data_IF_193566673524
#
_entry.id   IF_193566673524
#
_cell.length_a   1.000
_cell.length_b   1.000
_cell.length_c   1.000
_cell.angle_alpha   90.00
_cell.angle_beta   90.00
_cell.angle_gamma   90.00
#
_symmetry.space_group_name_H-M   'P 1'
#
loop_
_entity.id
_entity.type
_entity.pdbx_description
1 polymer ?
#
# COMPACT_ATOMS: atom_id res chain seq x y z
N UNK A 1 110.86 20.08 50.88
CA UNK A 1 110.01 19.24 51.37
C UNK A 1 108.60 20.17 50.66
N UNK A 2 108.15 21.30 51.06
CA UNK A 2 106.52 21.51 50.82
C UNK A 2 106.16 21.36 49.12
N UNK A 3 107.07 21.21 48.10
CA UNK A 3 105.96 21.11 46.98
C UNK A 3 105.73 19.69 46.42
N UNK A 4 106.26 18.75 47.14
CA UNK A 4 105.91 17.60 47.09
C UNK A 4 104.85 17.07 47.77
N UNK A 5 104.34 17.93 49.17
CA UNK A 5 102.93 17.69 49.55
C UNK A 5 101.95 18.51 48.60
N UNK A 6 102.16 19.83 48.05
CA UNK A 6 101.32 20.37 47.57
C UNK A 6 100.70 19.77 46.53
N UNK A 7 101.15 19.13 45.37
CA UNK A 7 100.92 17.96 44.31
C UNK A 7 100.29 16.67 44.66
N UNK A 8 100.50 16.40 46.24
CA UNK A 8 99.92 15.16 46.75
C UNK A 8 98.31 15.38 47.04
N UNK A 9 98.01 16.29 47.24
CA UNK A 9 96.92 17.06 47.87
C UNK A 9 96.09 17.70 46.38
N UNK A 10 96.59 18.29 45.45
CA UNK A 10 95.85 17.88 44.10
C UNK A 10 95.62 16.95 43.51
N UNK A 11 96.30 15.99 43.30
CA UNK A 11 96.41 14.76 43.38
C UNK A 11 94.96 14.10 43.47
N UNK A 12 95.25 13.67 44.75
CA UNK A 12 93.62 13.57 45.96
C UNK A 12 92.85 14.17 45.07
N UNK A 13 92.46 15.61 45.88
CA UNK A 13 91.56 16.31 44.94
C UNK A 13 91.23 16.34 43.70
N UNK A 14 92.02 15.85 42.65
CA UNK A 14 91.81 15.20 41.16
C UNK A 14 91.24 13.58 41.19
N UNK A 15 91.35 12.98 41.85
CA UNK A 15 91.04 11.86 41.96
C UNK A 15 89.70 11.57 42.51
N UNK A 16 89.31 12.65 43.84
CA UNK A 16 88.15 12.85 44.07
C UNK A 16 86.92 13.54 43.17
N UNK A 17 87.34 14.26 42.56
CA UNK A 17 86.43 14.60 41.40
C UNK A 17 86.09 13.85 40.40
N UNK A 18 87.23 13.21 39.77
CA UNK A 18 87.19 11.77 39.20
C UNK A 18 86.32 11.25 39.60
N UNK A 19 86.38 10.35 41.14
CA UNK A 19 85.30 9.93 41.37
C UNK A 19 83.52 10.13 41.53
N UNK A 20 83.80 11.73 41.54
CA UNK A 20 82.47 11.95 41.87
C UNK A 20 82.01 12.31 40.45
N UNK A 21 82.86 12.22 39.21
CA UNK A 21 82.05 12.64 38.00
C UNK A 21 81.61 11.19 37.52
N UNK A 22 82.22 10.08 37.60
CA UNK A 22 81.94 8.54 37.49
C UNK A 22 81.04 8.58 38.06
N UNK A 23 80.80 8.74 39.45
CA UNK A 23 79.46 8.51 40.04
C UNK A 23 78.24 8.67 39.41
N UNK A 24 78.34 9.95 39.60
CA UNK A 24 77.30 11.13 39.07
C UNK A 24 76.93 10.57 36.97
N UNK A 25 77.97 10.09 36.93
CA UNK A 25 77.98 9.67 35.42
C UNK A 25 77.64 7.98 35.68
N UNK A 26 77.53 7.20 36.68
CA UNK A 26 76.72 5.84 36.74
C UNK A 26 75.30 5.79 37.41
N UNK A 27 75.18 7.30 37.79
CA UNK A 27 73.74 7.09 37.93
C UNK A 27 72.84 8.02 37.15
N UNK A 28 73.41 8.84 36.44
CA UNK A 28 72.53 9.46 35.35
C UNK A 28 72.42 7.71 34.03
N UNK A 29 73.35 7.22 33.96
CA UNK A 29 73.15 5.95 33.10
C UNK A 29 71.92 4.91 33.84
N UNK A 30 72.23 4.61 35.27
CA UNK A 30 71.00 4.02 35.79
C UNK A 30 69.72 4.89 35.55
N UNK A 31 69.59 6.24 35.41
CA UNK A 31 68.06 7.00 35.65
C UNK A 31 67.46 6.50 33.99
N UNK A 32 68.45 6.78 32.95
CA UNK A 32 68.26 6.56 31.73
C UNK A 32 67.72 5.20 31.06
N UNK A 33 68.75 4.41 31.59
CA UNK A 33 68.31 2.80 31.72
C UNK A 33 66.81 2.27 32.23
N UNK A 34 66.61 2.92 33.08
CA UNK A 34 64.94 2.95 34.05
C UNK A 34 64.19 3.44 33.20
N UNK A 35 64.30 4.61 32.62
CA UNK A 35 63.23 5.43 31.97
C UNK A 35 62.88 4.30 30.86
N UNK A 36 64.26 4.06 29.90
CA UNK A 36 64.10 3.28 28.58
C UNK A 36 63.30 2.05 29.18
N UNK A 37 63.44 1.27 29.78
CA UNK A 37 62.77 0.22 30.66
C UNK A 37 61.49 0.56 30.69
N UNK A 38 61.23 1.77 30.96
CA UNK A 38 59.67 1.87 31.58
C UNK A 38 58.69 2.72 30.41
N UNK A 39 59.13 2.84 29.74
CA UNK A 39 58.66 3.42 28.37
C UNK A 39 58.55 2.30 27.26
N UNK A 40 59.57 0.76 27.46
CA UNK A 40 59.26 -0.33 26.64
C UNK A 40 58.46 -0.45 27.37
N UNK A 41 57.97 -0.94 28.43
CA UNK A 41 56.83 -1.19 29.42
C UNK A 41 55.14 -0.74 29.09
N UNK A 42 55.59 0.52 28.96
CA UNK A 42 54.44 1.59 28.37
C UNK A 42 53.69 1.15 26.57
N UNK A 43 54.55 0.86 25.90
CA UNK A 43 54.46 0.66 24.60
C UNK A 43 54.05 -1.04 24.03
N UNK A 44 54.61 -2.05 25.07
CA UNK A 44 54.31 -3.08 25.44
C UNK A 44 52.62 -3.21 25.82
N UNK A 45 52.21 -2.65 26.83
CA UNK A 45 50.84 -2.46 27.36
C UNK A 45 50.00 -1.77 26.42
N UNK A 46 50.65 -0.89 25.53
CA UNK A 46 49.79 -0.26 24.51
C UNK A 46 49.33 -1.12 23.34
N UNK A 47 50.62 -1.78 23.04
CA UNK A 47 49.97 -3.09 22.11
C UNK A 47 49.52 -3.69 22.35
N UNK A 48 49.24 -4.24 23.51
CA UNK A 48 48.17 -5.31 24.19
C UNK A 48 46.86 -4.80 24.12
N UNK A 49 46.54 -3.62 24.54
CA UNK A 49 45.16 -2.76 24.19
C UNK A 49 45.13 -2.67 23.08
N UNK A 50 46.05 -2.24 22.31
CA UNK A 50 45.39 -2.54 20.41
C UNK A 50 44.65 -3.24 20.35
N UNK A 51 45.63 -5.06 20.48
CA UNK A 51 45.31 -6.21 20.26
C UNK A 51 43.73 -6.69 21.00
N UNK A 52 43.48 -6.51 22.20
CA UNK A 52 42.15 -6.72 23.02
C UNK A 52 41.23 -5.41 22.58
N UNK A 53 41.17 -4.83 21.88
CA UNK A 53 40.65 -3.68 21.33
C UNK A 53 40.29 -2.66 21.79
N UNK A 54 40.79 -1.92 22.63
CA UNK A 54 41.11 -0.81 23.14
C UNK A 54 41.90 0.21 22.43
N UNK A 55 41.13 1.21 21.91
CA UNK A 55 41.96 2.36 20.83
C UNK A 55 42.18 3.50 21.35
N UNK A 56 41.29 4.23 22.23
CA UNK A 56 40.82 5.22 22.94
C UNK A 56 42.01 5.88 23.12
N UNK A 57 43.16 5.53 23.95
CA UNK A 57 44.18 6.22 24.65
C UNK A 57 45.50 6.35 23.85
N UNK A 58 46.24 7.70 23.82
CA UNK A 58 47.10 8.15 23.45
C UNK A 58 48.25 7.94 24.22
N UNK A 59 49.69 7.60 23.32
CA UNK A 59 50.55 7.19 24.17
C UNK A 59 51.39 8.29 24.08
N UNK A 60 51.98 9.20 25.03
CA UNK A 60 53.05 9.98 25.26
C UNK A 60 54.01 9.40 25.92
N UNK A 61 55.39 9.25 25.34
CA UNK A 61 57.22 8.99 25.85
C UNK A 61 57.77 10.38 25.34
N UNK A 62 58.27 10.70 26.19
CA UNK A 62 59.68 11.65 26.80
C UNK A 62 60.87 10.47 26.79
N UNK A 63 61.92 11.25 25.78
CA UNK A 63 63.40 10.72 25.95
C UNK A 63 63.94 10.40 24.42
N UNK A 64 64.18 9.36 24.49
CA UNK A 64 65.04 9.13 23.34
C UNK A 64 63.79 8.89 22.09
N UNK A 65 64.48 9.90 20.93
CA UNK A 65 63.66 10.07 19.53
C UNK A 65 63.40 8.96 18.85
N UNK A 66 63.75 7.53 18.93
CA UNK A 66 63.51 6.38 18.15
C UNK A 66 62.04 5.73 19.14
N UNK A 67 61.88 5.72 20.61
CA UNK A 67 60.92 5.62 21.21
C UNK A 67 59.96 6.18 21.30
N UNK A 68 59.79 7.97 20.91
CA UNK A 68 58.94 8.68 20.75
C UNK A 68 58.11 8.20 19.24
N UNK A 69 59.24 8.27 18.18
CA UNK A 69 58.98 7.65 16.95
C UNK A 69 58.00 6.85 16.87
N UNK A 70 58.42 5.49 17.26
CA UNK A 70 57.43 4.78 17.46
C UNK A 70 55.90 4.70 18.25
N UNK A 71 56.43 5.65 19.11
CA UNK A 71 54.86 6.20 20.45
C UNK A 71 53.87 6.47 19.54
N UNK A 72 54.23 7.35 18.38
CA UNK A 72 53.59 8.31 17.09
C UNK A 72 53.18 7.40 16.66
N UNK A 73 53.65 6.30 15.59
CA UNK A 73 53.62 5.73 14.86
C UNK A 73 52.39 4.48 15.23
N UNK A 74 52.47 4.24 16.96
CA UNK A 74 51.35 3.42 17.79
C UNK A 74 50.34 4.10 17.41
N UNK A 75 50.25 5.05 17.56
CA UNK A 75 48.72 6.39 18.84
C UNK A 75 48.55 6.44 16.37
N UNK A 76 49.09 6.64 15.36
CA UNK A 76 48.97 6.46 13.97
C UNK A 76 48.00 4.97 14.11
N UNK A 77 48.79 4.34 14.23
CA UNK A 77 48.27 2.93 14.00
C UNK A 77 46.80 2.28 14.67
N UNK A 78 46.72 3.24 16.17
CA UNK A 78 45.34 3.09 16.65
C UNK A 78 44.64 3.77 16.37
N UNK A 79 45.11 5.08 15.65
CA UNK A 79 43.89 5.88 15.23
C UNK A 79 43.25 4.84 13.83
N UNK A 80 43.92 4.92 12.81
CA UNK A 80 43.30 3.98 12.02
C UNK A 80 42.59 2.69 11.94
N UNK A 81 43.39 2.24 12.93
CA UNK A 81 41.92 0.92 14.00
C UNK A 81 40.45 1.68 14.39
N UNK A 82 40.45 2.63 15.10
CA UNK A 82 39.66 2.98 15.71
C UNK A 82 38.55 3.48 14.58
N UNK A 83 39.20 4.06 13.70
CA UNK A 83 37.94 5.30 12.34
C UNK A 83 37.87 3.64 11.94
N UNK A 84 38.35 2.62 11.25
CA UNK A 84 38.31 1.19 10.44
C UNK A 84 36.85 0.59 11.23
N UNK A 85 37.00 0.39 12.79
CA UNK A 85 36.11 -0.31 13.85
C UNK A 85 35.00 0.49 13.80
N UNK A 86 34.56 1.93 13.94
CA UNK A 86 33.92 2.53 13.42
C UNK A 86 33.15 2.72 12.17
N UNK A 87 34.10 2.91 11.30
CA UNK A 87 32.96 2.64 9.98
C UNK A 87 31.91 1.48 9.93
N UNK A 88 33.02 0.24 9.89
CA UNK A 88 32.45 -1.19 9.88
C UNK A 88 31.20 -1.24 10.91
N UNK A 89 31.29 -0.51 12.11
CA UNK A 89 30.22 -0.53 12.76
C UNK A 89 29.22 0.15 12.50
N UNK A 90 29.47 1.09 11.71
CA UNK A 90 28.47 2.28 11.28
C UNK A 90 28.24 1.90 9.73
N UNK A 91 28.65 0.90 9.09
CA UNK A 91 27.96 0.31 8.11
C UNK A 91 27.02 -0.83 8.47
N UNK A 92 27.59 -1.70 9.15
CA UNK A 92 26.68 -2.70 9.39
C UNK A 92 25.48 -2.72 10.32
N UNK A 93 25.09 -1.11 10.98
CA UNK A 93 23.90 -0.83 11.60
C UNK A 93 23.37 0.29 10.64
N UNK A 94 23.86 1.08 9.39
CA UNK A 94 22.83 1.11 8.18
C UNK A 94 22.51 -0.12 7.60
N UNK A 95 23.20 -1.40 7.02
CA UNK A 95 22.28 -2.15 6.72
C UNK A 95 21.67 -2.79 7.27
N UNK A 96 21.77 -2.74 8.69
CA UNK A 96 20.43 -3.25 9.85
C UNK A 96 19.34 -2.43 10.01
N UNK A 97 19.63 -1.17 9.71
CA UNK A 97 18.66 -0.36 9.51
C UNK A 97 17.42 -0.57 8.13
N UNK A 98 18.87 -0.46 6.98
CA UNK A 98 17.44 -0.52 5.74
C UNK A 98 17.03 -1.66 5.59
N UNK A 99 17.34 -3.17 6.25
CA UNK A 99 16.82 -4.48 6.47
C UNK A 99 15.57 -4.40 7.26
N UNK A 100 15.34 -3.53 7.95
CA UNK A 100 14.52 -3.19 9.03
C UNK A 100 13.43 -2.63 8.85
N UNK A 101 13.37 -1.36 7.48
CA UNK A 101 12.45 -0.48 7.04
C UNK A 101 11.70 -1.12 5.95
N UNK A 102 12.91 -1.92 5.28
CA UNK A 102 12.27 -2.79 3.79
C UNK A 102 10.77 -2.93 4.07
N UNK A 103 10.10 -2.70 3.12
CA UNK A 103 8.83 -3.42 2.72
C UNK A 103 8.79 -4.94 2.59
N UNK A 104 9.69 -4.93 1.99
CA UNK A 104 9.83 -6.41 1.42
C UNK A 104 10.33 -7.60 2.41
N UNK A 105 9.95 -8.77 2.56
CA UNK A 105 10.83 -9.86 3.54
C UNK A 105 11.79 -10.49 2.69
N UNK A 106 12.88 -10.17 3.53
CA UNK A 106 14.14 -10.51 3.36
C UNK A 106 14.94 -11.79 4.08
N UNK A 107 15.38 -12.87 3.34
CA UNK A 107 16.10 -14.13 3.78
C UNK A 107 17.28 -14.75 3.31
N UNK A 108 18.21 -14.92 3.84
CA UNK A 108 19.19 -15.44 3.33
C UNK A 108 19.50 -17.12 4.13
N UNK A 109 20.32 -17.83 3.02
CA UNK A 109 20.59 -19.16 3.40
C UNK A 109 22.39 -19.52 3.11
N UNK A 110 22.57 -20.40 3.78
CA UNK A 110 24.18 -20.68 3.68
C UNK A 110 24.06 -21.74 2.66
N UNK A 111 24.97 -22.43 1.97
CA UNK A 111 25.08 -23.36 1.08
C UNK A 111 24.24 -24.42 0.89
N UNK A 112 23.52 -24.97 1.70
CA UNK A 112 22.69 -26.17 2.30
C UNK A 112 21.06 -25.58 2.13
N UNK A 113 20.71 -24.34 2.32
CA UNK A 113 19.39 -23.91 2.24
C UNK A 113 18.98 -23.67 3.38
N UNK A 114 19.46 -23.70 4.69
CA UNK A 114 19.80 -23.42 5.84
C UNK A 114 19.35 -21.69 5.87
N UNK A 115 18.55 -21.20 6.68
CA UNK A 115 18.47 -19.98 6.51
C UNK A 115 19.06 -19.39 8.11
N UNK A 116 19.96 -18.13 7.52
CA UNK A 116 21.00 -17.48 8.17
C UNK A 116 20.36 -16.31 8.73
N UNK A 117 19.88 -15.50 7.92
CA UNK A 117 19.07 -14.39 7.91
C UNK A 117 17.65 -13.97 7.85
N UNK A 118 16.93 -13.58 8.43
CA UNK A 118 15.46 -13.05 8.14
C UNK A 118 15.36 -11.80 8.65
N UNK A 119 14.61 -10.92 7.74
CA UNK A 119 14.17 -9.21 8.29
C UNK A 119 12.90 -9.41 8.80
N UNK A 120 12.50 -8.54 9.62
CA UNK A 120 11.44 -8.01 10.49
C UNK A 120 9.93 -8.82 9.48
N UNK A 121 10.19 -7.98 8.54
CA UNK A 121 9.00 -7.77 6.98
C UNK A 121 8.90 -9.25 6.74
N UNK A 122 9.89 -9.93 6.80
CA UNK A 122 9.81 -11.69 6.54
C UNK A 122 9.13 -12.13 7.43
N UNK A 123 9.71 -12.06 9.09
CA UNK A 123 9.08 -12.84 10.15
C UNK A 123 7.66 -12.72 10.14
N UNK A 124 6.79 -11.26 9.85
CA UNK A 124 5.66 -10.96 9.74
C UNK A 124 4.41 -11.86 8.45
N UNK A 125 5.22 -11.29 7.35
CA UNK A 125 4.44 -12.04 6.17
C UNK A 125 4.74 -13.63 6.34
N UNK A 126 6.07 -14.21 7.20
CA UNK A 126 5.82 -15.69 7.46
C UNK A 126 5.20 -16.04 8.29
N UNK A 127 5.04 -15.26 9.01
CA UNK A 127 4.16 -15.78 10.55
C UNK A 127 5.38 -16.66 11.53
N UNK A 128 6.53 -15.62 11.26
CA UNK A 128 7.29 -16.82 11.87
C UNK A 128 9.13 -16.06 12.67
N UNK A 129 8.90 -16.47 14.20
CA UNK A 129 10.10 -15.96 15.24
C UNK A 129 11.21 -16.09 14.27
N UNK A 130 11.97 -15.60 14.63
CA UNK A 130 13.69 -15.02 14.43
C UNK A 130 13.89 -16.83 14.68
N UNK A 131 14.04 -16.79 15.65
CA UNK A 131 14.31 -17.84 16.47
C UNK A 131 14.30 -19.57 15.65
N UNK A 132 12.89 -19.11 15.27
CA UNK A 132 12.44 -20.90 14.91
C UNK A 132 12.77 -21.10 13.05
N UNK A 133 12.90 -19.99 12.96
CA UNK A 133 13.22 -19.58 11.10
C UNK A 133 14.56 -19.93 11.20
N UNK A 134 15.57 -19.60 11.76
CA UNK A 134 17.10 -19.70 11.75
C UNK A 134 16.92 -21.51 11.30
N UNK A 135 18.35 -21.65 10.54
CA UNK A 135 18.37 -22.97 10.91
C UNK A 135 17.13 -23.88 9.49
N UNK A 136 15.95 -23.58 9.45
CA UNK A 136 15.12 -23.86 8.98
C UNK A 136 15.84 -24.03 7.43
N UNK A 137 14.94 -24.83 6.10
CA UNK A 137 15.19 -25.09 4.93
C UNK A 137 14.74 -24.19 4.23
N UNK A 138 14.85 -23.12 3.36
CA UNK A 138 14.10 -22.37 2.79
C UNK A 138 12.90 -22.51 1.81
N UNK A 139 13.50 -24.09 1.39
CA UNK A 139 12.86 -24.93 0.59
C UNK A 139 10.88 -25.03 1.66
N UNK A 140 11.01 -25.74 2.94
CA UNK A 140 10.25 -25.84 3.62
C UNK A 140 9.19 -24.57 4.23
N UNK A 141 10.10 -23.42 3.79
CA UNK A 141 8.95 -22.64 4.04
C UNK A 141 8.15 -21.83 3.20
N UNK A 142 8.45 -22.10 1.44
CA UNK A 142 7.92 -22.17 0.37
C UNK A 142 6.32 -22.78 0.48
N UNK A 143 6.21 -23.95 1.38
CA UNK A 143 5.20 -24.37 1.46
C UNK A 143 5.33 -25.85 1.12
N UNK A 144 3.90 -26.95 1.01
CA UNK A 144 4.32 -28.37 0.14
C UNK A 144 3.93 -28.28 -1.36
N UNK A 145 3.35 -27.25 -1.55
CA UNK A 145 3.10 -27.12 -2.86
C UNK A 145 3.76 -26.38 -3.92
N UNK A 146 5.06 -26.23 -3.39
CA UNK A 146 5.96 -25.91 -4.06
C UNK A 146 6.83 -26.89 -4.77
N UNK A 147 7.22 -26.94 -6.54
CA UNK A 147 7.84 -27.77 -7.18
C UNK A 147 9.32 -27.76 -7.41
N UNK A 148 9.97 -26.42 -6.17
CA UNK A 148 11.30 -26.69 -6.76
C UNK A 148 11.76 -26.67 -5.37
N UNK A 149 13.45 -28.08 -5.39
CA UNK A 149 14.01 -28.22 -5.15
C UNK A 149 15.22 -26.67 -4.42
N UNK A 150 15.79 -27.30 -3.33
CA UNK A 150 16.98 -26.06 -3.39
C UNK A 150 18.46 -26.12 -4.34
N UNK A 151 18.46 -27.25 -5.30
CA UNK A 151 19.46 -26.74 -6.47
C UNK A 151 18.55 -26.47 -7.56
N UNK A 152 17.28 -26.25 -7.50
CA UNK A 152 16.34 -25.77 -8.98
C UNK A 152 16.71 -24.16 -8.30
N UNK A 153 16.49 -24.17 -6.84
CA UNK A 153 16.70 -22.39 -6.14
C UNK A 153 17.99 -22.00 -7.35
N UNK A 154 19.44 -22.68 -6.58
CA UNK A 154 20.25 -22.34 -7.00
C UNK A 154 20.82 -22.70 -8.58
N UNK A 155 20.37 -22.82 -9.62
CA UNK A 155 20.11 -23.66 -10.75
C UNK A 155 19.43 -22.40 -11.55
N UNK A 156 18.15 -22.32 -11.47
CA UNK A 156 17.41 -21.13 -12.00
C UNK A 156 16.85 -19.80 -11.52
N UNK A 157 17.20 -19.81 -10.09
CA UNK A 157 16.63 -18.79 -9.31
C UNK A 157 15.14 -18.25 -10.10
N UNK A 158 14.15 -18.74 -10.02
CA UNK A 158 12.70 -18.97 -10.37
C UNK A 158 12.34 -17.76 -9.37
N UNK A 159 11.50 -17.02 -10.22
CA UNK A 159 10.24 -16.61 -9.34
C UNK A 159 9.19 -17.52 -9.32
N UNK A 160 8.95 -17.27 -7.76
CA UNK A 160 7.81 -18.33 -7.26
C UNK A 160 6.67 -17.44 -6.49
N UNK A 161 5.25 -17.22 -6.62
CA UNK A 161 3.76 -16.63 -5.87
C UNK A 161 3.71 -17.74 -5.38
N UNK A 162 3.53 -17.86 -3.88
CA UNK A 162 2.79 -18.39 -2.79
C UNK A 162 1.72 -17.47 -2.35
N UNK A 163 0.53 -18.21 -1.95
CA UNK A 163 -0.39 -17.63 -1.29
C UNK A 163 -0.31 -18.41 0.24
N UNK A 164 -1.13 -17.42 1.20
CA UNK A 164 -0.58 -17.48 2.74
C UNK A 164 -1.40 -16.52 3.97
N UNK A 165 -1.25 -16.64 4.76
CA UNK A 165 -1.78 -16.38 5.87
C UNK A 165 -0.49 -15.53 6.58
N UNK A 166 -0.88 -14.06 6.71
CA UNK A 166 -0.30 -13.42 7.79
C UNK A 166 -0.30 -13.38 9.04
N UNK A 167 0.54 -12.41 9.72
CA UNK A 167 0.74 -12.60 11.36
C UNK A 167 -0.78 -12.69 11.75
N UNK A 168 -1.75 -11.36 11.56
CA UNK A 168 -3.20 -11.20 11.30
C UNK A 168 -4.08 -12.13 10.89
N UNK A 169 -3.99 -13.33 9.91
CA UNK A 169 -4.66 -14.16 9.65
C UNK A 169 -5.48 -13.74 8.02
N UNK A 170 -4.94 -12.86 7.58
CA UNK A 170 -5.63 -12.15 6.29
C UNK A 170 -4.35 -12.96 5.40
N UNK A 171 -5.01 -13.67 4.09
CA UNK A 171 -4.45 -13.69 2.98
C UNK A 171 -3.48 -12.90 2.18
N UNK A 172 -2.35 -13.24 1.81
CA UNK A 172 -1.18 -12.49 1.70
C UNK A 172 -0.57 -13.40 0.10
N UNK A 173 -0.43 -12.57 -0.75
CA UNK A 173 0.25 -13.55 -2.11
C UNK A 173 1.51 -12.62 -2.37
N UNK A 174 2.26 -13.73 -1.75
CA UNK A 174 3.99 -13.41 -1.91
C UNK A 174 4.77 -14.16 -3.27
N UNK A 175 5.42 -12.91 -3.61
CA UNK A 175 6.43 -13.16 -5.11
C UNK A 175 7.49 -13.02 -4.45
N UNK A 176 8.25 -13.95 -4.77
CA UNK A 176 9.40 -14.25 -3.93
C UNK A 176 10.50 -14.72 -5.26
N UNK A 177 11.44 -13.69 -5.18
CA UNK A 177 12.50 -13.97 -6.17
C UNK A 177 14.28 -14.28 -5.58
N UNK A 178 14.59 -15.27 -6.37
CA UNK A 178 15.92 -15.67 -5.27
C UNK A 178 17.24 -14.91 -6.45
N UNK A 179 18.50 -14.52 -5.32
CA UNK A 179 19.53 -14.29 -6.08
C UNK A 179 21.00 -15.14 -5.45
N UNK A 180 21.64 -15.40 -5.83
CA UNK A 180 22.84 -16.26 -5.71
C UNK A 180 24.04 -15.05 -4.79
N UNK A 181 23.97 -15.65 -3.37
CA UNK A 181 24.80 -14.70 -2.47
C UNK A 181 26.27 -14.82 -3.25
N UNK A 182 27.54 -14.33 -3.38
CA UNK A 182 28.95 -15.46 -4.13
C UNK A 182 29.42 -14.21 -3.27
N UNK A 183 30.94 -14.91 -2.54
CA UNK A 183 32.35 -14.38 -2.35
C UNK A 183 32.73 -13.49 -3.47
N UNK A 184 33.77 -13.17 -2.80
CA UNK A 184 34.69 -11.98 -3.96
C UNK A 184 35.57 -13.15 -4.21
N UNK A 185 35.51 -14.66 -4.23
CA UNK A 185 35.99 -15.77 -4.58
C UNK A 185 35.39 -16.52 -5.88
N UNK A 186 34.38 -15.84 -5.99
CA UNK A 186 33.40 -16.44 -6.99
C UNK A 186 32.23 -17.79 -6.33
N UNK A 187 32.78 -18.12 -5.32
CA UNK A 187 32.18 -19.15 -4.65
C UNK A 187 30.66 -18.58 -4.75
N UNK A 188 29.23 -19.47 -4.51
CA UNK A 188 28.19 -19.41 -4.13
C UNK A 188 28.47 -19.95 -2.22
N UNK A 189 27.76 -18.62 -1.52
CA UNK A 189 27.85 -18.65 -0.27
C UNK A 189 26.18 -19.55 0.51
N UNK A 190 25.29 -19.29 -0.60
CA UNK A 190 24.03 -19.63 -0.79
C UNK A 190 23.34 -18.22 -1.55
N UNK A 191 21.43 -18.47 -1.20
CA UNK A 191 20.59 -18.00 -1.51
C UNK A 191 20.46 -16.58 -0.98
N UNK A 192 20.03 -15.23 -1.65
CA UNK A 192 19.35 -14.46 -1.30
C UNK A 192 17.54 -14.00 -1.37
N UNK A 193 16.35 -14.83 -0.57
CA UNK A 193 15.34 -14.53 -0.92
C UNK A 193 14.34 -13.37 -1.03
N UNK A 194 13.88 -12.55 -1.84
CA UNK A 194 12.94 -11.28 -1.35
C UNK A 194 12.03 -11.45 -1.72
N UNK A 195 11.03 -11.67 -0.93
CA UNK A 195 9.31 -12.09 -0.70
C UNK A 195 8.59 -10.49 -0.70
N UNK A 196 7.93 -10.34 -2.22
CA UNK A 196 7.12 -8.71 -2.02
C UNK A 196 5.60 -9.04 -2.00
N UNK A 197 5.34 -8.61 -1.44
CA UNK A 197 3.81 -8.55 -1.48
C UNK A 197 2.84 -7.85 -2.45
N UNK A 198 2.56 -8.76 -3.16
CA UNK A 198 1.88 -8.38 -4.45
C UNK A 198 0.03 -8.93 -4.63
N UNK A 199 -0.36 -8.77 -2.81
CA UNK A 199 -1.65 -9.20 -2.86
C UNK A 199 -2.83 -8.36 -3.18
N UNK A 200 -2.54 -6.50 -3.75
CA UNK A 200 -3.17 -5.57 -3.90
C UNK A 200 -3.52 -5.86 -5.52
N UNK A 201 -2.07 -5.83 -6.03
CA UNK A 201 -1.78 -6.00 -7.69
C UNK A 201 -2.36 -7.61 -8.02
N UNK A 202 -2.30 -8.42 -7.58
CA UNK A 202 -2.84 -9.38 -7.60
C UNK A 202 -4.75 -9.40 -7.57
N UNK A 203 -4.94 -8.64 -6.99
CA UNK A 203 -6.56 -8.55 -6.79
C UNK A 203 -7.04 -7.56 -7.96
N UNK A 204 -6.08 -6.41 -7.89
CA UNK A 204 -6.89 -5.57 -9.17
C UNK A 204 -6.63 -6.24 -10.76
N UNK A 205 -5.19 -6.92 -10.67
CA UNK A 205 -5.23 -7.55 -12.20
C UNK A 205 -6.30 -8.57 -11.76
N UNK A 206 -6.45 -9.02 -11.07
CA UNK A 206 -7.89 -10.33 -10.88
C UNK A 206 -9.19 -9.63 -11.82
N UNK A 207 -9.62 -8.45 -11.08
CA UNK A 207 -10.92 -7.57 -10.91
C UNK A 207 -10.88 -7.16 -12.05
N UNK A 208 -9.58 -6.85 -13.05
CA UNK A 208 -9.44 -6.08 -14.49
C UNK A 208 -9.83 -7.50 -15.35
N UNK A 209 -9.14 -8.88 -15.19
CA UNK A 209 -9.66 -9.97 -16.12
C UNK A 209 -11.24 -10.30 -16.07
N UNK A 210 -11.54 -10.14 -14.82
CA UNK A 210 -13.12 -10.44 -14.51
C UNK A 210 -14.20 -9.67 -15.26
N UNK A 211 -13.63 -8.49 -15.29
CA UNK A 211 -14.04 -7.35 -15.98
C UNK A 211 -14.15 -7.17 -17.45
N UNK A 212 -12.90 -7.26 -18.10
CA UNK A 212 -12.77 -7.94 -19.41
C UNK A 212 -14.09 -9.08 -19.77
N UNK A 213 -13.82 -10.15 -18.97
CA UNK A 213 -14.49 -11.24 -19.43
C UNK A 213 -15.91 -11.22 -19.06
N UNK A 214 -16.65 -10.42 -18.61
CA UNK A 214 -18.13 -10.10 -18.03
C UNK A 214 -18.34 -8.97 -19.48
N UNK A 215 -17.21 -7.87 -19.30
CA UNK A 215 -18.00 -7.05 -20.50
C UNK A 215 -17.77 -7.87 -21.79
N UNK A 216 -17.21 -8.83 -22.25
CA UNK A 216 -17.28 -9.30 -23.32
C UNK A 216 -18.14 -10.54 -23.26
N UNK A 217 -18.60 -11.49 -22.48
CA UNK A 217 -20.01 -12.01 -22.31
C UNK A 217 -21.17 -11.67 -22.33
N UNK A 218 -21.50 -10.16 -21.86
CA UNK A 218 -22.86 -9.08 -21.56
C UNK A 218 -23.08 -8.53 -22.75
N UNK A 219 -22.05 -8.44 -23.50
CA UNK A 219 -21.90 -7.93 -25.09
C UNK A 219 -22.18 -8.75 -25.69
N UNK A 220 -21.84 -10.29 -26.09
CA UNK A 220 -22.35 -11.50 -26.89
C UNK A 220 -23.63 -11.72 -27.06
N UNK A 221 -24.27 -11.93 -25.57
CA UNK A 221 -25.68 -12.63 -25.38
C UNK A 221 -26.63 -11.37 -26.52
N UNK A 222 -26.32 -9.95 -26.07
CA UNK A 222 -27.67 -9.45 -26.78
C UNK A 222 -27.64 -9.39 -28.56
N UNK A 223 -26.10 -9.46 -28.93
CA UNK A 223 -25.54 -8.86 -30.37
C UNK A 223 -26.26 -10.87 -30.79
N UNK A 224 -26.05 -11.60 -30.13
CA UNK A 224 -26.28 -13.10 -30.88
C UNK A 224 -28.18 -12.88 -31.31
N UNK A 225 -28.72 -12.39 -29.86
CA UNK A 225 -30.25 -12.13 -29.74
C UNK A 225 -30.60 -11.47 -31.24
N UNK A 226 -30.18 -10.17 -31.49
CA UNK A 226 -30.32 -9.58 -32.75
C UNK A 226 -30.19 -10.18 -33.21
N UNK A 227 -28.75 -10.80 -33.71
CA UNK A 227 -28.60 -11.66 -35.33
C UNK A 227 -29.50 -12.77 -35.53
N UNK A 228 -30.04 -13.28 -34.24
CA UNK A 228 -31.36 -14.88 -34.86
C UNK A 228 -32.08 -13.96 -35.11
N UNK A 229 -32.61 -13.32 -34.41
CA UNK A 229 -34.03 -12.42 -34.79
C UNK A 229 -34.15 -11.49 -36.21
N UNK A 230 -32.87 -11.10 -36.92
CA UNK A 230 -32.77 -10.33 -37.80
C UNK A 230 -32.69 -11.69 -38.90
N UNK A 231 -31.96 -12.43 -38.71
CA UNK A 231 -31.89 -13.91 -39.49
C UNK A 231 -33.24 -14.47 -39.43
N UNK A 232 -34.12 -14.75 -38.81
CA UNK A 232 -35.33 -15.05 -38.95
C UNK A 232 -36.16 -14.52 -39.38
N UNK A 233 -35.89 -12.56 -39.56
CA UNK A 233 -36.72 -12.11 -40.99
C UNK A 233 -36.06 -12.13 -41.85
N UNK A 234 -35.00 -12.12 -42.55
CA UNK A 234 -34.31 -12.35 -43.65
C UNK A 234 -34.93 -13.95 -44.38
N UNK A 235 -34.95 -15.12 -43.80
CA UNK A 235 -35.61 -16.05 -43.92
C UNK A 235 -36.85 -15.99 -44.48
N UNK A 236 -37.75 -15.29 -43.95
CA UNK A 236 -39.10 -15.39 -44.26
C UNK A 236 -40.03 -15.03 -43.09
N UNK A 237 -39.63 -14.55 -42.41
CA UNK A 237 -40.53 -13.84 -41.10
C UNK A 237 -41.09 -12.85 -41.12
N UNK A 238 -40.78 -11.75 -42.23
CA UNK A 238 -40.57 -10.52 -42.51
C UNK A 238 -41.87 -10.25 -43.07
N UNK A 239 -42.97 -11.35 -43.74
CA UNK A 239 -44.05 -11.51 -44.40
C UNK A 239 -45.24 -12.02 -42.98
N UNK A 240 -44.99 -12.30 -41.89
CA UNK A 240 -45.71 -12.63 -41.12
C UNK A 240 -45.61 -11.71 -39.84
N UNK A 241 -46.74 -11.82 -39.13
CA UNK A 241 -47.20 -11.32 -38.28
C UNK A 241 -46.28 -10.82 -36.57
N UNK A 242 -45.07 -11.91 -36.73
CA UNK A 242 -44.10 -11.74 -35.74
C UNK A 242 -42.91 -10.39 -35.89
N UNK A 243 -43.44 -9.76 -37.19
CA UNK A 243 -42.30 -9.35 -37.87
C UNK A 243 -42.20 -7.98 -37.27
N UNK A 244 -43.06 -6.90 -36.18
CA UNK A 244 -43.06 -6.41 -35.67
C UNK A 244 -42.26 -6.60 -34.20
N UNK A 245 -42.73 -7.67 -33.76
CA UNK A 245 -42.05 -8.01 -32.45
C UNK A 245 -40.61 -8.40 -32.27
N UNK A 246 -40.72 -8.97 -33.69
CA UNK A 246 -38.92 -9.48 -33.73
C UNK A 246 -37.84 -8.06 -33.69
N UNK A 247 -38.51 -7.03 -34.76
CA UNK A 247 -37.71 -5.87 -34.84
C UNK A 247 -37.93 -5.47 -33.96
N UNK A 248 -39.19 -4.78 -32.93
CA UNK A 248 -38.85 -4.35 -31.55
C UNK A 248 -38.16 -5.00 -30.58
N UNK A 249 -37.56 -6.19 -30.48
CA UNK A 249 -36.68 -6.93 -29.86
C UNK A 249 -35.46 -6.49 -29.88
N UNK A 250 -35.04 -6.55 -31.16
CA UNK A 250 -33.74 -6.09 -31.96
C UNK A 250 -33.80 -4.71 -31.19
N UNK A 251 -34.84 -4.26 -31.51
CA UNK A 251 -34.47 -2.50 -31.20
C UNK A 251 -33.76 -2.11 -30.12
N UNK A 252 -34.32 -3.08 -28.86
CA UNK A 252 -34.83 -2.75 -27.19
C UNK A 252 -33.32 -3.64 -26.80
N UNK A 253 -32.43 -4.39 -27.50
CA UNK A 253 -31.25 -4.86 -27.22
C UNK A 253 -29.82 -4.36 -27.86
N UNK A 254 -30.43 -3.65 -29.03
CA UNK A 254 -29.45 -2.46 -29.82
C UNK A 254 -29.13 -1.13 -28.28
N UNK A 255 -30.56 -0.89 -27.63
CA UNK A 255 -30.51 0.44 -27.27
C UNK A 255 -30.02 -0.22 -25.95
N UNK A 256 -30.15 -0.91 -25.12
CA UNK A 256 -29.44 -2.16 -24.36
C UNK A 256 -27.92 -1.98 -24.11
N UNK A 257 -27.52 -2.39 -25.37
CA UNK A 257 -26.23 -2.65 -25.98
C UNK A 257 -25.33 -0.92 -25.27
N UNK A 258 -26.26 0.03 -26.21
CA UNK A 258 -25.68 1.43 -26.30
C UNK A 258 -25.41 1.97 -24.73
N UNK A 259 -26.49 1.52 -23.85
CA UNK A 259 -26.32 2.01 -22.28
C UNK A 259 -25.23 1.19 -21.67
N UNK A 260 -24.85 0.19 -22.09
CA UNK A 260 -23.78 -0.60 -21.68
C UNK A 260 -22.79 0.21 -21.91
N UNK A 261 -22.51 0.47 -22.93
CA UNK A 261 -21.49 1.03 -23.62
C UNK A 261 -21.59 2.49 -23.11
N UNK A 262 -21.88 3.32 -23.10
CA UNK A 262 -22.05 4.05 -22.39
C UNK A 262 -21.63 4.29 -20.87
N UNK A 263 -22.18 3.63 -19.71
CA UNK A 263 -21.68 3.14 -18.67
C UNK A 263 -20.42 2.67 -18.61
N UNK A 264 -19.85 1.63 -19.66
CA UNK A 264 -18.53 1.67 -19.25
C UNK A 264 -17.45 2.25 -19.64
N UNK A 265 -17.80 3.28 -21.03
CA UNK A 265 -16.89 4.77 -20.77
C UNK A 265 -17.18 5.39 -19.61
N UNK A 266 -18.17 5.52 -19.14
CA UNK A 266 -18.23 6.03 -17.62
C UNK A 266 -17.31 5.73 -16.75
N UNK A 267 -17.25 4.87 -16.36
CA UNK A 267 -16.60 3.70 -15.43
C UNK A 267 -15.10 3.76 -15.83
N UNK A 268 -14.72 3.75 -17.21
CA UNK A 268 -13.09 3.93 -18.02
C UNK A 268 -12.79 5.38 -17.77
N UNK A 269 -13.93 6.38 -17.84
CA UNK A 269 -13.20 7.70 -17.01
C UNK A 269 -13.18 8.12 -15.85
N UNK A 270 -13.80 7.38 -15.35
CA UNK A 270 -13.85 7.63 -13.56
C UNK A 270 -12.62 6.74 -12.74
N UNK A 271 -12.22 5.48 -13.59
CA UNK A 271 -10.96 4.79 -12.93
C UNK A 271 -9.89 5.35 -13.25
N UNK A 272 -10.00 6.26 -14.25
CA UNK A 272 -8.55 7.10 -15.22
C UNK A 272 -8.20 7.86 -14.12
N UNK A 273 -9.30 8.80 -13.71
CA UNK A 273 -9.15 9.96 -12.86
C UNK A 273 -8.99 11.28 -14.07
N UNK A 274 -9.62 10.74 -15.30
CA UNK A 274 -9.40 11.71 -16.22
C UNK A 274 -10.89 12.88 -16.74
N UNK A 275 -11.32 12.27 -15.54
CA UNK A 275 -12.66 13.49 -15.09
C UNK A 275 -12.66 13.97 -14.23
N UNK A 276 -12.02 15.25 -13.81
CA UNK A 276 -12.46 16.37 -12.96
C UNK A 276 -13.85 16.39 -12.58
N UNK A 277 -14.83 16.47 -11.44
CA UNK A 277 -15.82 16.53 -10.94
C UNK A 277 -16.12 18.22 -11.55
N UNK A 278 -17.29 18.92 -12.78
CA UNK A 278 -17.33 19.91 -12.33
C UNK A 278 -18.85 20.54 -11.39
N UNK A 279 -17.67 20.82 -10.40
CA UNK A 279 -18.28 21.10 -8.75
C UNK A 279 -18.70 22.58 -8.98
N UNK A 280 -19.94 23.03 -8.73
CA UNK A 280 -20.60 24.13 -8.79
C UNK A 280 -21.66 24.38 -7.11
N UNK A 281 -21.80 25.59 -6.86
CA UNK A 281 -22.50 25.68 -5.56
C UNK A 281 -23.53 25.73 -5.78
N UNK A 282 -24.64 24.79 -5.66
CA UNK A 282 -26.19 24.20 -5.87
C UNK A 282 -27.00 24.16 -4.89
N UNK A 283 -27.94 24.35 -4.61
CA UNK A 283 -29.35 24.37 -3.95
C UNK A 283 -29.84 22.98 -3.96
N UNK A 284 -29.65 22.27 -3.20
CA UNK A 284 -29.32 20.72 -3.37
C UNK A 284 -31.08 20.46 -2.83
N UNK A 285 -31.54 21.25 -2.27
CA UNK A 285 -33.47 20.89 -1.83
C UNK A 285 -34.22 21.12 -3.13
N UNK A 286 -33.61 22.43 -4.73
CA UNK A 286 -33.99 22.34 -5.26
C UNK A 286 -33.57 21.78 -6.44
N UNK A 287 -32.23 20.69 -6.34
CA UNK A 287 -32.23 20.09 -7.33
C UNK A 287 -32.98 18.72 -7.37
N UNK A 288 -32.93 18.26 -5.93
CA UNK A 288 -33.69 17.31 -5.81
C UNK A 288 -35.48 16.92 -6.34
N UNK A 289 -35.74 17.77 -5.60
CA UNK A 289 -36.99 18.57 -6.29
C UNK A 289 -37.17 18.49 -7.67
N UNK A 290 -36.06 18.84 -8.73
CA UNK A 290 -36.38 18.98 -10.02
C UNK A 290 -36.06 17.73 -10.30
N UNK A 291 -35.62 16.99 -9.61
CA UNK A 291 -35.41 15.37 -10.22
C UNK A 291 -36.94 14.52 -9.94
N UNK A 292 -37.54 14.59 -8.79
CA UNK A 292 -38.51 13.94 -8.41
C UNK A 292 -39.60 14.56 -9.08
N UNK A 293 -39.64 15.71 -9.70
CA UNK A 293 -40.74 16.10 -10.32
C UNK A 293 -40.60 15.26 -11.71
N UNK A 294 -39.40 15.51 -12.37
CA UNK A 294 -39.35 14.77 -13.59
C UNK A 294 -39.44 13.44 -13.62
N UNK A 295 -38.97 12.72 -12.80
CA UNK A 295 -39.90 10.94 -12.49
C UNK A 295 -41.36 10.96 -11.90
N UNK A 296 -42.22 12.08 -11.25
CA UNK A 296 -43.79 12.15 -11.46
C UNK A 296 -43.67 12.33 -12.78
N UNK A 297 -43.28 13.59 -13.69
CA UNK A 297 -44.13 13.58 -15.03
C UNK A 297 -44.27 12.18 -15.57
N UNK A 298 -43.15 11.21 -15.89
CA UNK A 298 -43.05 9.90 -16.28
C UNK A 298 -43.70 8.80 -15.50
N UNK A 299 -43.94 9.10 -14.75
CA UNK A 299 -45.09 8.03 -13.96
C UNK A 299 -46.62 8.41 -14.58
N UNK A 300 -46.69 10.10 -14.88
CA UNK A 300 -48.18 10.10 -14.94
C UNK A 300 -48.16 9.52 -16.88
N UNK A 301 -47.25 9.84 -18.04
CA UNK A 301 -47.24 9.20 -18.57
C UNK A 301 -47.37 7.56 -18.86
N UNK A 302 -46.64 6.85 -17.83
CA UNK A 302 -46.90 5.74 -18.35
C UNK A 302 -47.95 4.51 -17.62
N UNK A 303 -49.05 5.80 -16.62
CA UNK A 303 -50.19 5.46 -16.13
C UNK A 303 -51.04 4.37 -16.44
N UNK A 304 -50.56 4.21 -17.90
CA UNK A 304 -51.25 3.53 -19.10
C UNK A 304 -51.09 1.78 -18.51
N UNK A 305 -50.37 1.75 -17.90
CA UNK A 305 -49.92 0.42 -18.23
C UNK A 305 -49.63 -0.47 -16.87
N UNK A 306 -50.55 0.04 -15.49
CA UNK A 306 -51.50 -0.28 -14.62
C UNK A 306 -50.69 -0.54 -13.41
N UNK A 307 -49.52 0.21 -13.32
CA UNK A 307 -48.91 0.35 -12.43
C UNK A 307 -48.59 1.92 -11.80
N UNK A 308 -48.94 1.75 -9.96
CA UNK A 308 -49.01 3.02 -9.66
C UNK A 308 -47.91 2.96 -8.33
N UNK A 309 -46.86 3.95 -8.26
CA UNK A 309 -45.98 4.23 -7.24
C UNK A 309 -46.65 5.46 -6.95
N UNK A 310 -45.91 5.64 -5.21
CA UNK A 310 -45.95 7.21 -5.30
C UNK A 310 -44.62 7.81 -4.31
N UNK A 311 -44.32 9.03 -5.28
CA UNK A 311 -43.38 9.37 -4.36
C UNK A 311 -43.04 10.71 -3.31
N UNK A 312 -42.59 10.21 -2.00
CA UNK A 312 -42.84 10.70 -0.68
C UNK A 312 -41.69 11.23 -0.65
N UNK A 313 -41.84 12.67 -0.30
CA UNK A 313 -41.24 13.93 -0.35
C UNK A 313 -40.68 14.12 1.16
N UNK A 314 -39.54 13.35 1.88
CA UNK A 314 -39.64 13.67 3.60
C UNK A 314 -38.27 14.46 4.12
N UNK A 315 -38.56 15.58 3.73
CA UNK A 315 -37.12 16.64 3.87
C UNK A 315 -37.84 17.92 4.08
N UNK A 316 -36.79 19.06 4.09
CA UNK A 316 -37.32 20.45 4.50
C UNK A 316 -37.29 21.41 3.24
N UNK A 317 -38.14 21.83 3.62
CA UNK A 317 -38.35 23.23 2.15
C UNK A 317 -37.16 24.07 2.61
N UNK A 318 -36.49 23.98 3.51
CA UNK A 318 -35.27 25.06 3.28
C UNK A 318 -34.15 24.79 2.45
N UNK A 319 -33.46 25.77 1.72
CA UNK A 319 -32.20 25.25 1.10
C UNK A 319 -31.17 24.58 1.65
N UNK A 320 -30.76 24.18 0.99
CA UNK A 320 -29.13 23.43 1.34
C UNK A 320 -28.38 23.69 0.08
N UNK A 321 -27.60 24.32 0.73
CA UNK A 321 -26.41 24.77 -0.75
C UNK A 321 -25.01 23.90 0.24
N UNK A 322 -24.74 23.18 -1.09
CA UNK A 322 -23.39 22.40 -0.95
C UNK A 322 -22.77 22.63 -2.66
N UNK A 323 -21.27 22.05 -2.84
CA UNK A 323 -21.08 22.07 -3.65
C UNK A 323 -20.88 20.21 -4.15
N UNK A 324 -21.59 20.60 -5.56
CA UNK A 324 -21.34 19.09 -6.21
C UNK A 324 -21.33 19.19 -7.60
N UNK A 325 -21.01 18.30 -8.32
CA UNK A 325 -21.42 18.01 -9.73
C UNK A 325 -22.73 17.62 -9.94
N UNK A 326 -23.54 18.63 -10.37
CA UNK A 326 -24.96 18.57 -10.96
C UNK A 326 -25.21 17.12 -11.65
N UNK A 327 -24.80 16.92 -13.07
CA UNK A 327 -24.51 16.08 -13.29
C UNK A 327 -24.67 14.83 -13.13
N UNK A 328 -23.52 14.27 -12.58
CA UNK A 328 -22.82 13.37 -12.11
C UNK A 328 -23.66 12.68 -10.95
N UNK A 329 -24.25 14.06 -9.80
CA UNK A 329 -25.52 13.31 -8.88
C UNK A 329 -26.36 13.26 -9.49
N UNK A 330 -26.78 13.77 -10.89
CA UNK A 330 -28.04 13.36 -11.61
C UNK A 330 -28.30 12.08 -11.48
N UNK A 331 -27.22 11.59 -12.45
CA UNK A 331 -26.51 10.05 -12.50
C UNK A 331 -26.85 9.57 -11.44
N UNK A 332 -26.20 9.33 -10.11
CA UNK A 332 -26.58 8.63 -9.30
C UNK A 332 -28.19 8.24 -8.89
N UNK A 333 -28.66 9.93 -8.60
CA UNK A 333 -29.86 9.51 -8.28
C UNK A 333 -31.10 9.07 -9.38
N UNK A 334 -30.99 9.52 -10.54
CA UNK A 334 -31.99 8.13 -11.52
C UNK A 334 -30.70 6.53 -11.82
N UNK A 335 -29.95 6.40 -11.44
CA UNK A 335 -29.79 4.64 -10.89
C UNK A 335 -30.90 4.15 -10.04
N UNK A 336 -30.32 5.31 -8.78
CA UNK A 336 -31.19 4.86 -7.43
C UNK A 336 -33.01 4.64 -7.81
N UNK A 337 -33.08 5.21 -8.48
CA UNK A 337 -34.75 6.01 -8.56
C UNK A 337 -35.50 4.91 -9.48
N UNK A 338 -34.71 4.45 -10.84
CA UNK A 338 -34.72 4.21 -11.55
C UNK A 338 -34.87 2.33 -10.95
N UNK A 339 -33.83 1.92 -9.88
CA UNK A 339 -34.04 0.23 -9.46
C UNK A 339 -35.12 0.49 -8.71
N UNK A 340 -35.50 1.24 -7.60
CA UNK A 340 -36.57 1.38 -6.61
C UNK A 340 -37.85 1.46 -7.91
N UNK A 341 -38.45 1.89 -8.59
CA UNK A 341 -39.54 1.77 -9.66
C UNK A 341 -38.99 0.42 -10.25
N UNK A 342 -38.22 0.15 -10.98
CA UNK A 342 -37.59 -1.36 -11.49
C UNK A 342 -38.21 -2.17 -10.13
N UNK A 343 -37.55 -2.39 -9.41
CA UNK A 343 -37.53 -3.51 -8.16
C UNK A 343 -39.16 -3.70 -7.58
N UNK A 344 -39.84 -2.68 -7.82
CA UNK A 344 -41.58 -2.56 -7.27
C UNK A 344 -42.22 -3.12 -7.82
N UNK A 345 -42.85 -4.24 -8.58
CA UNK A 345 -43.42 -4.77 -9.43
C UNK A 345 -44.88 -4.38 -8.93
N UNK A 346 -45.36 -3.58 -8.38
CA UNK A 346 -46.98 -4.19 -7.81
C UNK A 346 -47.38 -2.73 -7.34
N UNK A 347 -46.03 -1.83 -7.72
CA UNK A 347 -46.36 -0.55 -7.67
C UNK A 347 -45.90 0.12 -5.84
N UNK A 348 -45.76 1.22 -4.97
CA UNK A 348 -45.50 1.27 -3.63
C UNK A 348 -45.32 2.39 -3.54
N UNK A 349 -44.55 2.94 -2.61
CA UNK A 349 -44.37 3.67 -2.33
C UNK A 349 -42.47 3.78 -2.10
N UNK A 350 -42.32 5.28 -2.47
CA UNK A 350 -40.54 5.69 -2.95
C UNK A 350 -40.77 6.73 -2.07
N UNK A 351 -40.21 6.10 -0.78
CA UNK A 351 -39.83 7.45 0.33
C UNK A 351 -38.53 8.30 -0.02
N UNK A 352 -38.42 9.55 -0.60
CA UNK A 352 -36.96 10.13 -0.12
C UNK A 352 -36.93 11.39 0.70
N UNK A 353 -35.86 10.85 1.80
CA UNK A 353 -35.48 11.51 2.79
C UNK A 353 -34.45 12.46 2.63
N UNK A 354 -33.89 13.61 3.59
CA UNK A 354 -32.97 14.59 3.78
C UNK A 354 -32.57 14.79 4.90
N UNK A 355 -31.97 14.76 5.44
CA UNK A 355 -31.05 15.54 7.01
C UNK A 355 -29.81 15.44 7.14
N UNK A 356 -29.75 16.82 7.56
CA UNK A 356 -28.16 17.83 7.89
C UNK A 356 -27.58 17.35 8.98
N UNK A 357 -26.57 17.46 8.99
CA UNK A 357 -25.58 17.39 10.68
C UNK A 357 -24.71 18.30 10.52
N UNK A 358 -24.30 19.01 11.33
CA UNK A 358 -23.10 20.01 10.88
C UNK A 358 -22.21 19.50 9.84
N UNK A 359 -21.81 18.55 9.36
CA UNK A 359 -20.55 18.38 8.70
C UNK A 359 -20.94 17.44 7.65
N UNK A 360 -21.93 16.85 7.19
CA UNK A 360 -22.83 16.01 6.23
C UNK A 360 -24.11 15.60 5.94
N UNK A 361 -24.35 15.92 4.74
CA UNK A 361 -25.78 15.85 4.12
C UNK A 361 -26.15 14.12 4.03
N UNK A 362 -27.22 13.58 4.81
CA UNK A 362 -27.78 12.45 4.47
C UNK A 362 -29.02 12.39 3.83
N UNK A 363 -28.88 11.47 2.42
CA UNK A 363 -30.02 11.29 1.47
C UNK A 363 -30.32 9.62 1.58
N UNK A 364 -31.61 9.67 2.04
CA UNK A 364 -32.09 8.23 2.07
C UNK A 364 -33.33 7.90 1.05
N UNK A 365 -32.97 7.13 0.13
CA UNK A 365 -34.18 6.32 -0.68
C UNK A 365 -34.68 5.08 -0.38
N UNK A 366 -35.86 5.38 -0.12
CA UNK A 366 -36.36 4.13 0.65
C UNK A 366 -37.67 3.32 -0.24
N UNK A 367 -37.47 2.14 -0.66
CA UNK A 367 -38.49 1.44 -2.11
C UNK A 367 -39.51 0.35 -0.78
N UNK A 368 -40.47 0.01 -1.42
CA UNK A 368 -41.08 -1.30 -0.69
C UNK A 368 -41.46 -2.32 -1.86
N UNK A 369 -40.27 -2.25 -2.44
CA UNK A 369 -40.00 -3.74 -3.56
C UNK A 369 -39.87 -5.02 -3.30
N UNK A 370 -39.36 -5.45 -4.28
CA UNK A 370 -38.97 -7.14 -3.83
C UNK A 370 -37.45 -7.20 -2.56
N UNK A 371 -36.75 -5.97 -2.00
CA UNK A 371 -35.97 -6.13 -1.29
C UNK A 371 -34.55 -6.90 -2.01
N UNK A 372 -33.72 -6.75 -1.27
CA UNK A 372 -32.00 -7.86 -1.69
C UNK A 372 -32.28 -9.21 -0.29
N UNK A 373 -32.12 -10.15 -1.13
CA UNK A 373 -31.42 -11.07 0.03
C UNK A 373 -30.02 -10.75 0.80
N UNK A 374 -29.93 -10.71 2.41
CA UNK A 374 -28.54 -10.77 2.64
C UNK A 374 -27.18 -10.81 2.45
N UNK A 375 -27.04 -12.49 1.49
CA UNK A 375 -25.59 -12.42 0.97
C UNK A 375 -25.62 -12.06 -0.39
N UNK A 376 -26.73 -11.51 -0.53
CA UNK A 376 -26.08 -10.25 -1.84
C UNK A 376 -25.77 -8.75 -1.59
N UNK A 377 -26.33 -8.08 -0.44
CA UNK A 377 -26.09 -6.90 -0.04
C UNK A 377 -24.88 -6.47 0.08
N UNK A 378 -23.46 -6.99 0.36
CA UNK A 378 -22.25 -6.73 -0.21
C UNK A 378 -21.71 -6.28 -1.47
N UNK A 379 -22.65 -6.92 -2.20
CA UNK A 379 -22.10 -7.22 -3.76
C UNK A 379 -22.93 -6.27 -4.82
N UNK A 380 -23.59 -5.95 -4.07
CA UNK A 380 -24.97 -5.01 -5.59
C UNK A 380 -24.07 -4.03 -6.17
N UNK A 381 -23.10 -3.60 -5.25
CA UNK A 381 -22.49 -2.33 -5.76
C UNK A 381 -21.04 -2.78 -6.44
N UNK A 382 -20.87 -4.21 -7.05
CA UNK A 382 -20.22 -4.59 -7.72
C UNK A 382 -20.24 -4.55 -8.95
N UNK A 383 -19.52 -4.21 -9.92
CA UNK A 383 -19.57 -4.12 -11.51
C UNK A 383 -20.46 -5.45 -11.80
N UNK A 384 -21.12 -5.68 -13.00
CA UNK A 384 -21.88 -6.39 -13.39
C UNK A 384 -22.71 -7.31 -12.73
N UNK A 385 -22.67 -7.24 -11.04
CA UNK A 385 -23.38 -7.96 -10.03
C UNK A 385 -24.91 -8.09 -10.11
N UNK A 386 -25.64 -8.91 -9.95
CA UNK A 386 -27.24 -8.97 -10.03
C UNK A 386 -27.46 -10.11 -9.28
N UNK A 387 -28.59 -9.66 -8.42
CA UNK A 387 -29.44 -10.90 -7.40
C UNK A 387 -30.15 -11.48 -8.66
N UNK A 388 -30.57 -11.31 -9.21
CA UNK A 388 -31.18 -12.25 -10.28
C UNK A 388 -30.93 -12.45 -11.87
N UNK A 389 -30.07 -12.52 -12.39
CA UNK A 389 -29.73 -12.38 -13.59
C UNK A 389 -30.88 -12.77 -15.03
N UNK A 390 -31.99 -13.56 -14.67
CA UNK A 390 -33.00 -14.04 -15.82
C UNK A 390 -33.83 -12.80 -16.12
N UNK A 391 -34.04 -12.11 -14.50
CA UNK A 391 -35.47 -10.98 -14.44
C UNK A 391 -34.72 -10.11 -14.61
N UNK A 392 -33.66 -9.90 -14.31
CA UNK A 392 -32.63 -8.11 -14.55
C UNK A 392 -32.70 -8.38 -16.12
N UNK A 393 -32.84 -9.38 -16.72
CA UNK A 393 -32.34 -9.36 -18.28
C UNK A 393 -33.71 -8.70 -18.83
N UNK A 394 -34.40 -9.23 -18.82
CA UNK A 394 -36.18 -8.88 -19.08
C UNK A 394 -36.10 -7.53 -19.21
N UNK A 395 -36.09 -6.95 -17.62
CA UNK A 395 -35.83 -5.51 -17.32
C UNK A 395 -34.78 -4.39 -17.88
N UNK A 396 -33.64 -5.07 -18.93
CA UNK A 396 -33.16 -4.06 -19.11
C UNK A 396 -32.05 -3.41 -18.62
N UNK A 397 -31.61 -4.32 -17.41
CA UNK A 397 -30.42 -3.94 -16.25
C UNK A 397 -28.64 -4.27 -16.57
N UNK A 398 -28.19 -2.91 -16.49
CA UNK A 398 -26.42 -3.56 -17.13
C UNK A 398 -25.69 -3.97 -15.95
N UNK A 399 -26.36 -3.75 -14.92
CA UNK A 399 -25.61 -4.10 -13.38
C UNK A 399 -24.81 -3.36 -13.61
N UNK A 400 -24.29 -2.13 -14.03
CA UNK A 400 -23.17 -1.39 -13.72
C UNK A 400 -23.80 -0.14 -12.99
N UNK A 401 -24.56 0.34 -13.00
CA UNK A 401 -25.86 1.80 -12.14
C UNK A 401 -25.27 1.93 -11.00
N UNK A 402 -25.33 1.15 -10.00
CA UNK A 402 -25.06 1.01 -8.83
C UNK A 402 -23.78 1.13 -8.89
N UNK A 403 -22.41 0.76 -9.25
CA UNK A 403 -21.07 0.77 -9.34
C UNK A 403 -20.63 1.63 -9.49
N UNK A 404 -21.30 2.66 -10.56
CA UNK A 404 -21.32 3.72 -11.16
C UNK A 404 -21.49 5.11 -10.05
N UNK A 405 -22.81 4.93 -9.54
CA UNK A 405 -23.22 5.62 -8.10
C UNK A 405 -22.24 5.39 -7.16
N UNK A 406 -21.54 4.66 -6.75
CA UNK A 406 -20.79 4.44 -5.65
C UNK A 406 -19.55 5.14 -5.88
N UNK A 407 -18.96 5.03 -7.16
CA UNK A 407 -18.02 5.73 -7.65
C UNK A 407 -17.89 7.23 -7.69
N UNK A 408 -18.98 7.68 -8.40
CA UNK A 408 -19.06 8.71 -8.18
C UNK A 408 -19.64 9.78 -6.94
N UNK A 409 -20.37 8.79 -6.00
CA UNK A 409 -20.58 9.46 -4.43
C UNK A 409 -19.00 9.53 -3.56
N UNK A 410 -18.32 8.39 -4.20
CA UNK A 410 -16.87 8.26 -3.72
C UNK A 410 -15.79 9.20 -3.58
N UNK A 411 -16.17 9.77 -5.11
CA UNK A 411 -15.57 11.46 -6.21
C UNK A 411 -15.69 12.48 -5.17
N UNK A 412 -16.97 12.47 -4.57
CA UNK A 412 -17.51 13.77 -3.99
C UNK A 412 -17.14 13.24 -2.56
N UNK A 413 -16.18 12.72 -2.17
CA UNK A 413 -15.59 11.68 -0.93
C UNK A 413 -16.76 11.63 0.06
N UNK A 414 -17.85 10.99 -0.34
CA UNK A 414 -19.00 10.63 0.10
C UNK A 414 -19.14 9.11 0.64
N UNK A 415 -19.88 8.51 0.94
CA UNK A 415 -20.20 7.24 1.20
C UNK A 415 -22.00 6.85 0.35
N UNK A 416 -21.90 5.67 0.36
CA UNK A 416 -22.96 5.05 -0.09
C UNK A 416 -23.63 3.00 0.11
N UNK A 417 -24.28 3.33 0.59
CA UNK A 417 -24.94 1.92 1.42
C UNK A 417 -26.22 1.63 1.10
N UNK A 418 -26.76 0.24 1.27
CA UNK A 418 -28.11 -0.30 1.28
C UNK A 418 -28.53 -0.96 2.71
N UNK A 419 -29.78 -0.75 2.65
CA UNK A 419 -30.01 -1.57 3.99
C UNK A 419 -31.62 -2.47 3.22
N UNK A 420 -31.53 -3.31 3.07
CA UNK A 420 -33.11 -4.48 2.97
C UNK A 420 -33.57 -5.29 3.56
N UNK A 421 -34.56 -5.75 3.53
CA UNK A 421 -35.34 -7.19 4.40
C UNK A 421 -35.71 -7.60 2.89
N UNK A 422 -35.79 -8.67 2.56
CA UNK A 422 -36.37 -9.58 1.25
C UNK A 422 -37.71 -9.77 1.63
N UNK A 423 -38.13 -9.26 0.36
CA UNK A 423 -39.81 -9.15 0.40
C UNK A 423 -40.22 -7.98 1.26
N UNK A 424 -39.83 -6.96 1.85
CA UNK A 424 -39.96 -5.78 1.97
C UNK A 424 -39.55 -4.51 1.82
N UNK A 425 -38.89 -4.71 0.53
CA UNK A 425 -37.87 -3.42 0.13
C UNK A 425 -36.82 -3.26 -0.02
N UNK A 426 -35.91 -1.85 0.04
CA UNK A 426 -34.55 -1.49 0.21
C UNK A 426 -34.76 -0.25 0.75
N UNK A 427 -33.52 0.33 1.03
CA UNK A 427 -33.08 1.81 1.60
C UNK A 427 -32.20 1.55 1.29
N UNK A 428 -31.70 3.33 0.28
CA UNK A 428 -30.13 3.28 -0.06
C UNK A 428 -29.79 4.85 0.31
N UNK A 429 -28.61 4.44 1.23
CA UNK A 429 -28.04 5.80 1.38
C UNK A 429 -26.96 6.07 0.97
N UNK A 430 -27.12 7.61 0.64
CA UNK A 430 -26.09 8.20 0.21
C UNK A 430 -25.61 9.53 1.51
N UNK A 431 -24.19 9.62 2.06
CA UNK A 431 -23.91 10.32 2.75
C UNK A 431 -23.03 11.59 1.93
N UNK A 432 -22.77 12.96 1.69
CA UNK A 432 -21.74 13.73 1.08
C UNK A 432 -21.91 14.42 2.48
N UNK A 433 -20.48 15.23 1.90
CA UNK A 433 -19.90 16.32 2.36
C UNK A 433 -20.86 17.12 3.09
N UNK A 434 -21.07 18.46 4.01
CA UNK A 434 -21.74 19.26 3.77
C UNK A 434 -21.23 20.13 4.85
N UNK A 435 -20.72 21.45 4.65
CA UNK A 435 -20.50 22.07 5.55
C UNK A 435 -21.58 23.77 5.58
N UNK A 436 -22.32 23.96 6.72
CA UNK A 436 -22.90 24.72 6.75
C UNK A 436 -23.14 26.00 7.01
N UNK A 437 -21.34 25.89 7.36
CA UNK A 437 -20.70 27.49 7.91
C UNK A 437 -20.10 28.40 6.49
N UNK A 438 -19.87 27.33 5.36
CA UNK A 438 -19.41 27.81 4.02
C UNK A 438 -20.05 28.48 2.93
N UNK A 439 -21.55 28.47 3.96
CA UNK A 439 -22.63 28.92 3.42
C UNK A 439 -23.54 30.55 3.55
N UNK A 440 -22.88 30.72 4.76
CA UNK A 440 -23.22 31.89 5.55
C UNK A 440 -22.53 33.17 5.20
N UNK A 441 -21.17 32.73 4.78
CA UNK A 441 -20.51 33.93 4.07
C UNK A 441 -20.94 34.65 2.97
N UNK A 442 -21.68 33.78 1.86
CA UNK A 442 -22.02 34.04 0.68
C UNK A 442 -23.65 35.26 0.62
N UNK A 443 -24.12 35.12 1.60
CA UNK A 443 -25.44 35.79 2.04
C UNK A 443 -25.16 37.70 2.14
N UNK A 444 -24.03 37.63 2.58
CA UNK A 444 -23.49 38.74 2.88
C UNK A 444 -22.83 39.85 2.07
N UNK A 445 -22.44 39.40 0.88
CA UNK A 445 -21.68 40.04 0.24
C UNK A 445 -22.55 40.77 -1.10
N UNK A 446 -23.98 40.03 -1.00
CA UNK A 446 -25.05 40.74 -2.01
C UNK A 446 -25.74 42.15 -1.47
N UNK A 447 -25.51 42.48 -0.37
CA UNK A 447 -26.19 43.81 0.49
C UNK A 447 -25.46 44.83 0.26
N UNK A 448 -23.80 44.69 -0.08
CA UNK A 448 -23.46 46.47 -0.31
C UNK A 448 -22.99 46.87 -1.77
N UNK A 449 -24.19 47.13 -2.86
CA UNK A 449 -24.28 47.66 -3.92
C UNK A 449 -24.90 48.65 -4.16
#
# INVERSE_FOLDING_TARGET
>A
MSNIFGNLHTFELALLFLLAFVAVYFVYLAIRDFRMAENIRALNNKVRELISGNYSDALTIQGDSDLVDLSNHLNDLSEVFRLAHENLAQEKNRLANILTYMTDGVFATDRTGKITMINEMAQRQFNLERDKALGLNIVDILGKDNPYTFNDLLAKTPEVVINRRDENGEFVTLRIRFALNRRESGFISGLVAVAHDTTEQEKEERERRLFVSNVSHELRTPLTSVKSYLEALDEGALKEDVAPSFIKVSLDETNRMMRMISDLLALSRIDNQVTRLDIEMTNFTAFMTSILNRFDQIKNQQTTAGKSYEIIRDYPLSSIWMEIDTDKMTQVLDNILNNAIKYSPDGGRITVSMRTTEAQLIISISDEGLGIPKKDLPLIFDRFYRVDKARSRAQGGTGLGLAIAKEIVKQHKGFIWAKSDYGKGSTFTIVLPYDKEAVVYDEWEDDEE
#
